data_IF_524712064170
#
_entry.id   IF_524712064170
#
_cell.length_a   1.000
_cell.length_b   1.000
_cell.length_c   1.000
_cell.angle_alpha   90.00
_cell.angle_beta   90.00
_cell.angle_gamma   90.00
#
_symmetry.space_group_name_H-M   'P 1'
#
loop_
_entity.id
_entity.type
_entity.pdbx_description
1 polymer ?
#
# COMPACT_ATOMS: atom_id res chain seq x y z
N UNK A 1 -14.34 -8.84 7.85
CA UNK A 1 -13.49 -8.11 6.53
C UNK A 1 -14.43 -6.78 5.32
N UNK A 2 -14.09 -5.97 5.62
CA UNK A 2 -14.63 -4.96 4.75
C UNK A 2 -14.61 -5.55 3.25
N UNK A 3 -15.39 -5.15 2.38
CA UNK A 3 -15.50 -5.91 1.38
C UNK A 3 -14.56 -5.60 -0.11
N UNK A 4 -14.41 -4.35 0.14
CA UNK A 4 -13.06 -3.88 -0.61
C UNK A 4 -11.39 -3.44 -0.27
N UNK A 5 -11.19 -4.17 1.28
CA UNK A 5 -9.85 -4.50 2.17
C UNK A 5 -9.05 -5.47 1.18
N UNK A 6 -7.88 -4.91 0.72
CA UNK A 6 -6.75 -6.09 0.55
C UNK A 6 -5.27 -5.60 0.04
N UNK A 7 -4.26 -6.57 0.45
CA UNK A 7 -3.04 -6.60 0.54
C UNK A 7 -2.56 -5.34 -0.09
N UNK A 8 -1.70 -4.64 0.56
CA UNK A 8 -0.95 -3.20 -0.33
C UNK A 8 0.53 -3.64 0.13
N UNK A 9 0.49 -4.00 -1.75
CA UNK A 9 2.34 -4.14 -1.80
C UNK A 9 3.13 -2.51 -1.85
N UNK A 10 3.65 -2.54 -1.03
CA UNK A 10 5.09 -1.39 -0.86
C UNK A 10 5.64 -1.07 -2.07
N UNK A 11 5.36 -0.99 -3.43
CA UNK A 11 6.23 -0.82 -4.76
C UNK A 11 6.77 0.27 -4.12
N UNK A 12 7.12 1.28 -3.32
CA UNK A 12 7.61 2.30 -3.86
C UNK A 12 9.20 1.99 -2.97
N UNK A 13 9.16 0.71 -2.07
CA UNK A 13 10.96 -0.07 -2.04
C UNK A 13 11.58 -0.57 -3.40
N UNK A 14 10.67 -0.63 -4.40
CA UNK A 14 11.04 -1.53 -5.23
C UNK A 14 12.14 -0.06 -6.61
N UNK A 15 13.74 -0.57 -5.79
CA UNK A 15 14.43 0.56 -6.65
C UNK A 15 14.63 -0.01 -8.16
N UNK A 16 14.40 -1.01 -8.85
CA UNK A 16 13.96 -0.65 -10.52
C UNK A 16 12.46 -0.03 -10.65
N UNK A 17 11.36 -0.41 -10.17
CA UNK A 17 10.72 0.61 -10.42
C UNK A 17 10.79 2.45 -10.07
N UNK A 18 11.44 2.57 -8.88
CA UNK A 18 12.07 4.24 -8.78
C UNK A 18 12.70 4.93 -9.70
N UNK A 19 14.06 3.66 -9.85
CA UNK A 19 14.76 4.68 -10.75
C UNK A 19 14.55 4.20 -12.50
N UNK A 20 13.71 3.67 -12.74
CA UNK A 20 12.61 3.63 -14.53
C UNK A 20 11.74 5.21 -14.84
N UNK A 21 11.37 5.71 -13.45
CA UNK A 21 10.25 7.28 -13.51
C UNK A 21 11.38 7.80 -12.99
N UNK A 22 12.73 7.58 -12.48
CA UNK A 22 13.57 9.08 -11.79
C UNK A 22 12.85 9.43 -10.75
N UNK A 23 12.62 8.68 -9.95
CA UNK A 23 12.14 9.07 -8.71
C UNK A 23 12.71 9.79 -7.72
N UNK A 24 12.68 10.65 -7.55
CA UNK A 24 13.77 11.19 -6.17
C UNK A 24 12.86 11.19 -4.69
N UNK A 25 12.20 10.28 -4.65
CA UNK A 25 11.30 9.97 -3.44
C UNK A 25 12.62 10.11 -1.79
N UNK A 26 12.72 10.37 -0.97
CA UNK A 26 13.52 10.82 0.05
C UNK A 26 13.25 10.20 0.90
N UNK A 27 14.02 9.52 2.26
CA UNK A 27 13.77 8.10 3.48
C UNK A 27 12.69 8.73 3.75
N UNK A 28 12.67 10.22 4.25
CA UNK A 28 11.62 10.79 4.85
C UNK A 28 9.83 10.58 4.16
N UNK A 29 9.75 11.19 3.17
CA UNK A 29 8.36 10.64 2.25
C UNK A 29 7.85 8.91 2.53
N UNK A 30 9.41 8.14 2.31
CA UNK A 30 9.24 6.69 2.42
C UNK A 30 8.83 6.37 3.43
N UNK A 31 9.61 6.77 4.83
CA UNK A 31 8.12 6.35 5.94
C UNK A 31 6.98 7.34 6.50
N UNK A 32 6.49 8.50 5.55
CA UNK A 32 5.37 8.73 5.92
C UNK A 32 4.32 7.98 5.09
N UNK A 33 4.74 7.64 3.83
CA UNK A 33 4.38 6.35 3.00
C UNK A 33 3.78 5.23 3.43
N UNK A 34 4.88 4.56 4.11
CA UNK A 34 4.41 3.33 5.25
C UNK A 34 3.99 3.97 6.10
N UNK A 35 3.85 4.53 7.16
CA UNK A 35 3.01 4.83 7.97
C UNK A 35 1.73 4.98 8.24
N UNK A 36 1.52 5.88 6.48
CA UNK A 36 0.24 5.94 6.50
C UNK A 36 -0.44 5.13 5.27
N UNK A 37 0.05 3.89 4.93
CA UNK A 37 0.13 2.69 4.39
C UNK A 37 -0.89 1.79 5.58
N UNK A 38 -0.44 1.49 6.48
CA UNK A 38 -0.75 0.88 7.57
C UNK A 38 -2.23 1.25 7.67
N UNK A 39 -2.72 1.91 7.57
CA UNK A 39 -4.16 2.55 7.73
C UNK A 39 -5.16 2.40 6.42
N UNK A 40 -4.41 2.19 5.31
CA UNK A 40 -4.96 1.65 3.98
C UNK A 40 -5.58 0.44 4.08
N UNK A 41 -5.32 -0.91 4.80
CA UNK A 41 -5.86 -2.11 4.63
C UNK A 41 -6.26 -2.51 5.95
N UNK A 42 -6.97 -3.75 6.52
CA UNK A 42 -6.58 -4.70 8.26
C UNK A 42 -5.63 -5.65 7.34
N UNK A 43 -5.18 -5.63 6.82
CA UNK A 43 -4.32 -6.88 6.55
C UNK A 43 -2.77 -6.53 6.65
N UNK A 44 -2.09 -7.25 6.89
CA UNK A 44 -0.75 -6.96 6.89
C UNK A 44 0.03 -6.23 5.59
N UNK A 45 0.63 -5.22 5.02
CA UNK A 45 1.36 -4.51 4.29
C UNK A 45 2.23 -5.91 3.90
N UNK A 46 2.84 -5.68 2.57
CA UNK A 46 3.77 -6.63 1.82
C UNK A 46 5.00 -6.30 1.29
N UNK A 47 5.84 -6.38 0.94
CA UNK A 47 6.99 -6.25 0.45
C UNK A 47 7.93 -7.03 0.18
N UNK A 48 8.50 -7.08 -1.38
CA UNK A 48 9.90 -8.41 -1.57
C UNK A 48 10.80 -7.71 -0.05
N UNK A 49 11.73 -9.18 0.04
CA UNK A 49 13.26 -8.68 0.48
C UNK A 49 14.01 -8.27 0.15
N UNK A 50 14.01 -8.55 -1.03
CA UNK A 50 15.45 -7.83 -1.62
C UNK A 50 14.78 -6.65 -2.11
N UNK A 51 13.58 -6.06 -2.11
CA UNK A 51 13.35 -4.66 -2.47
C UNK A 51 13.68 -4.11 -0.86
N UNK A 52 13.86 -4.16 0.14
CA UNK A 52 14.31 -3.55 1.48
C UNK A 52 15.56 -3.52 1.51
N UNK A 53 15.83 -4.97 1.29
CA UNK A 53 18.27 -5.04 1.21
C UNK A 53 18.67 -4.16 0.37
N UNK A 54 17.97 -4.00 -0.65
CA UNK A 54 18.20 -2.76 -1.66
C UNK A 54 18.13 -1.53 -1.58
N UNK A 55 17.32 -0.94 -0.48
CA UNK A 55 16.85 0.18 -0.54
C UNK A 55 17.45 0.69 1.31
N UNK A 56 18.15 -0.48 2.12
CA UNK A 56 18.25 0.08 3.29
C UNK A 56 19.33 1.38 3.17
N UNK A 57 20.15 1.42 1.84
CA UNK A 57 21.45 2.85 2.04
C UNK A 57 20.13 4.13 1.20
N UNK A 58 19.34 4.04 0.76
CA UNK A 58 18.54 4.83 0.39
C UNK A 58 17.46 5.39 1.44
N UNK A 59 17.13 4.64 1.92
CA UNK A 59 15.70 4.52 3.02
C UNK A 59 16.40 3.77 3.99
N UNK A 60 16.80 4.35 5.13
CA UNK A 60 17.48 3.62 6.27
C UNK A 60 16.01 3.74 7.10
N UNK A 61 15.71 4.81 7.78
CA UNK A 61 14.53 4.94 8.15
C UNK A 61 13.52 4.30 8.46
N UNK A 62 12.86 4.18 6.51
CA UNK A 62 11.58 3.59 6.66
C UNK A 62 12.10 1.87 6.40
N UNK A 63 13.04 1.53 5.73
CA UNK A 63 13.23 0.17 6.23
C UNK A 63 13.28 -0.33 7.44
N UNK A 64 14.15 0.43 8.62
CA UNK A 64 14.21 -0.03 10.05
C UNK A 64 12.77 -0.05 10.51
N UNK A 65 11.78 0.94 10.42
CA UNK A 65 10.52 1.08 10.50
C UNK A 65 9.54 -0.65 9.93
N UNK A 66 10.07 -0.88 8.41
CA UNK A 66 9.65 -2.04 8.01
C UNK A 66 9.49 -3.28 8.78
N UNK A 67 10.67 -3.42 9.38
CA UNK A 67 11.07 -4.68 10.04
C UNK A 67 10.32 -4.57 11.41
N UNK A 68 10.55 -3.12 12.08
CA UNK A 68 9.27 -3.26 13.22
C UNK A 68 8.30 -3.56 13.06
N UNK A 69 7.52 -2.95 12.16
CA UNK A 69 6.25 -3.48 11.36
C UNK A 69 6.41 -5.12 11.48
N UNK A 70 6.87 -5.68 10.73
CA UNK A 70 6.90 -7.11 10.59
C UNK A 70 7.02 -7.71 11.89
N UNK A 71 7.99 -7.59 12.70
CA UNK A 71 7.95 -8.17 14.08
C UNK A 71 6.57 -7.88 14.62
N UNK A 72 5.88 -7.38 14.57
CA UNK A 72 4.60 -6.46 15.11
C UNK A 72 3.63 -7.40 13.75
N UNK A 73 4.00 -8.23 13.11
CA UNK A 73 2.42 -8.93 12.14
C UNK A 73 2.16 -7.69 11.28
N UNK A 74 2.22 -6.40 11.80
CA UNK A 74 1.78 -5.64 10.29
C UNK A 74 2.46 -5.43 9.02
N UNK A 75 3.55 -5.99 8.64
CA UNK A 75 4.45 -6.42 7.43
C UNK A 75 4.60 -7.78 7.38
N UNK A 76 4.01 -8.61 5.94
CA UNK A 76 5.12 -9.67 5.59
C UNK A 76 6.02 -9.31 4.49
N UNK A 77 7.13 -9.87 4.76
CA UNK A 77 8.36 -10.30 3.89
C UNK A 77 8.11 -11.37 3.03
N UNK A 78 8.48 -10.57 1.69
CA UNK A 78 8.00 -11.93 0.67
C UNK A 78 9.28 -12.67 -0.25
N UNK A 79 9.89 -13.81 0.12
CA UNK A 79 11.21 -14.38 -0.67
C UNK A 79 10.45 -16.01 -0.64
N UNK A 80 11.73 -16.24 -1.59
CA UNK A 80 11.69 -17.64 -2.40
C UNK A 80 12.84 -18.41 -1.36
N UNK A 81 13.52 -17.53 -0.01
CA UNK A 81 14.74 -17.96 0.54
C UNK A 81 14.43 -18.71 1.82
N UNK A 82 14.49 -19.64 2.70
CA UNK A 82 14.34 -20.00 3.88
C UNK A 82 15.64 -19.33 4.84
N UNK A 83 16.82 -19.08 4.66
CA UNK A 83 17.47 -18.53 5.69
C UNK A 83 18.47 -16.76 4.77
N UNK A 84 19.38 -16.15 5.01
CA UNK A 84 20.07 -15.34 5.01
C UNK A 84 20.94 -15.66 4.05
N UNK A 85 21.51 -17.12 4.29
CA UNK A 85 22.53 -17.08 3.34
C UNK A 85 22.28 -17.75 2.41
N UNK A 86 21.20 -18.88 1.94
CA UNK A 86 20.38 -18.89 1.06
C UNK A 86 20.32 -18.04 0.13
N UNK A 87 19.64 -16.91 0.83
CA UNK A 87 19.43 -15.50 0.18
C UNK A 87 20.45 -14.63 -0.45
N UNK A 88 21.32 -14.75 0.01
CA UNK A 88 22.86 -13.93 0.02
C UNK A 88 23.12 -14.77 -1.40
N UNK A 89 23.47 -16.06 -1.10
CA UNK A 89 24.25 -16.99 -2.50
C UNK A 89 23.34 -17.42 -3.14
N UNK A 90 21.82 -17.00 -3.23
CA UNK A 90 21.31 -17.14 -4.33
C UNK A 90 21.47 -15.50 -5.29
N UNK A 91 21.15 -14.46 -4.40
CA UNK A 91 21.04 -12.97 -5.25
C UNK A 91 22.78 -12.57 -5.95
N UNK A 92 24.14 -13.49 -4.93
CA UNK A 92 25.77 -13.08 -5.50
C UNK A 92 25.05 -13.63 -6.80
N UNK A 93 24.91 -15.08 -6.99
CA UNK A 93 24.55 -16.26 -8.16
C UNK A 93 24.33 -14.87 -9.50
N UNK A 94 22.80 -14.46 -9.32
CA UNK A 94 21.69 -14.15 -9.74
C UNK A 94 22.68 -12.73 -10.72
N UNK A 95 23.16 -11.72 -9.79
CA UNK A 95 23.68 -10.64 -9.85
C UNK A 95 25.47 -10.27 -10.11
N UNK A 96 26.16 -11.35 -10.45
CA UNK A 96 27.72 -11.38 -10.40
C UNK A 96 27.72 -10.58 -11.82
N UNK A 97 27.44 -10.95 -12.59
CA UNK A 97 27.36 -9.95 -14.00
C UNK A 97 27.15 -8.59 -13.32
N UNK A 98 26.55 -7.79 -12.90
CA UNK A 98 26.21 -6.60 -12.53
C UNK A 98 26.38 -6.09 -10.86
N UNK A 99 27.55 -6.42 -10.50
CA UNK A 99 28.13 -6.16 -9.18
C UNK A 99 28.04 -4.79 -9.04
N UNK A 100 28.43 -4.19 -9.71
CA UNK A 100 28.37 -2.35 -9.25
C UNK A 100 27.31 -1.36 -9.34
N UNK A 101 26.24 -2.52 -9.50
CA UNK A 101 24.75 -1.65 -9.51
C UNK A 101 23.99 -2.51 -8.57
N UNK A 102 23.97 -3.54 -7.84
CA UNK A 102 23.95 -4.20 -6.67
C UNK A 102 25.19 -4.63 -5.24
N UNK A 103 26.15 -4.00 -5.02
CA UNK A 103 27.27 -3.68 -4.40
C UNK A 103 26.70 -4.58 -3.11
N UNK A 104 25.86 -4.15 -2.16
CA UNK A 104 24.97 -4.31 -0.94
C UNK A 104 24.51 -6.13 -0.89
N UNK A 105 25.21 -6.72 -1.86
CA UNK A 105 25.02 -8.33 -1.91
C UNK A 105 26.22 -8.46 -2.12
N UNK A 106 27.34 -8.07 -1.94
CA UNK A 106 28.90 -8.66 -2.40
C UNK A 106 29.66 -7.80 -0.86
N UNK A 107 28.92 -6.77 -0.42
CA UNK A 107 30.35 -6.58 0.66
C UNK A 107 29.50 -6.17 2.07
N UNK A 108 28.01 -6.20 2.42
CA UNK A 108 27.43 -6.62 3.81
C UNK A 108 28.11 -7.82 4.59
N UNK A 109 28.48 -7.33 5.94
CA UNK A 109 28.47 -8.30 6.74
C UNK A 109 26.61 -8.21 7.63
N UNK A 110 26.72 -9.59 7.99
CA UNK A 110 25.01 -10.74 8.11
C UNK A 110 23.80 -9.45 7.47
N UNK A 111 22.46 -9.82 6.85
CA UNK A 111 21.56 -8.78 6.97
C UNK A 111 20.93 -8.75 8.05
N UNK A 112 20.48 -8.48 7.99
CA UNK A 112 19.08 -8.22 8.84
C UNK A 112 17.66 -9.21 8.26
N UNK A 113 17.79 -10.17 8.55
CA UNK A 113 16.66 -11.27 8.51
C UNK A 113 15.06 -11.12 8.89
N UNK A 114 14.22 -11.42 8.40
CA UNK A 114 12.75 -11.27 8.53
C UNK A 114 12.45 -12.08 9.85
N UNK A 115 11.31 -12.29 10.85
CA UNK A 115 11.42 -13.23 11.59
C UNK A 115 10.24 -14.13 10.54
N UNK A 116 9.14 -13.15 10.24
CA UNK A 116 8.21 -14.40 9.60
C UNK A 116 7.97 -13.60 8.30
N UNK A 117 8.85 -14.48 7.21
CA UNK A 117 8.99 -14.65 5.61
C UNK A 117 7.72 -15.45 5.39
N UNK A 118 7.51 -14.67 4.36
CA UNK A 118 5.88 -15.66 3.77
C UNK A 118 6.69 -16.28 2.54
N UNK A 119 6.95 -17.18 2.48
CA UNK A 119 7.75 -18.03 1.21
C UNK A 119 6.94 -17.91 -0.10
N UNK A 120 7.02 -17.55 -1.27
CA UNK A 120 6.92 -17.62 -2.09
C UNK A 120 6.67 -19.05 -2.98
N UNK A 121 6.33 -20.29 -2.99
CA UNK A 121 6.26 -21.17 -3.66
C UNK A 121 6.03 -20.88 -5.06
N UNK A 122 6.73 -21.87 -5.86
CA UNK A 122 6.14 -21.47 -7.30
C UNK A 122 7.11 -21.54 -8.23
N UNK A 123 7.53 -21.66 -9.77
CA UNK A 123 8.01 -21.51 -10.71
C UNK A 123 8.88 -20.16 -10.32
N UNK A 124 10.19 -19.98 -10.55
CA UNK A 124 11.27 -19.81 -10.56
C UNK A 124 10.44 -18.04 -11.09
N UNK A 125 10.49 -16.63 -10.61
CA UNK A 125 10.57 -15.51 -10.74
C UNK A 125 10.83 -15.12 -12.09
N UNK A 126 11.95 -15.58 -12.79
CA UNK A 126 12.59 -15.19 -13.89
C UNK A 126 11.93 -16.07 -15.51
N UNK A 127 11.46 -17.10 -15.23
CA UNK A 127 10.74 -17.99 -15.52
C UNK A 127 9.28 -17.29 -16.32
N UNK A 128 8.59 -17.03 -15.24
CA UNK A 128 7.50 -16.23 -15.57
C UNK A 128 7.70 -14.70 -16.08
N UNK A 129 8.46 -13.92 -15.44
CA UNK A 129 9.02 -12.49 -16.22
C UNK A 129 9.20 -13.03 -17.74
N UNK A 130 10.44 -14.28 -17.94
CA UNK A 130 10.56 -14.50 -19.68
C UNK A 130 9.11 -14.42 -20.39
N UNK A 131 8.14 -14.47 -20.12
CA UNK A 131 7.05 -15.02 -21.04
C UNK A 131 6.57 -13.85 -20.78
N UNK A 132 5.98 -13.14 -20.15
CA UNK A 132 5.60 -12.11 -19.88
C UNK A 132 5.92 -10.97 -20.34
N UNK A 133 7.31 -10.59 -19.96
CA UNK A 133 7.90 -9.61 -21.17
C UNK A 133 8.36 -10.12 -22.54
N UNK A 134 8.18 -11.32 -23.22
CA UNK A 134 8.21 -11.55 -24.42
C UNK A 134 7.18 -11.27 -25.17
N UNK A 135 5.70 -11.22 -24.61
CA UNK A 135 4.21 -10.67 -25.11
C UNK A 135 4.76 -9.67 -24.67
N UNK A 136 4.89 -8.79 -24.08
CA UNK A 136 4.80 -7.40 -24.08
C UNK A 136 6.13 -6.87 -25.22
N UNK A 137 6.59 -6.81 -25.52
CA UNK A 137 7.71 -6.59 -26.02
C UNK A 137 7.59 -7.16 -27.83
N UNK A 138 6.82 -7.94 -27.92
CA UNK A 138 6.22 -8.29 -29.39
C UNK A 138 4.77 -7.46 -29.88
N UNK A 139 3.88 -6.97 -28.25
CA UNK A 139 3.00 -6.06 -28.55
C UNK A 139 3.49 -4.60 -28.98
N UNK A 140 4.84 -4.30 -27.92
CA UNK A 140 5.45 -3.06 -28.59
C UNK A 140 5.48 -2.68 -30.04
N UNK A 141 4.28 -1.46 -30.47
CA UNK A 141 4.60 -0.71 -31.77
C UNK A 141 6.14 -0.08 -31.65
N UNK A 142 6.48 0.64 -30.68
CA UNK A 142 7.69 1.06 -31.09
C UNK A 142 9.02 0.64 -31.15
N UNK A 143 8.66 -0.56 -30.98
CA UNK A 143 10.37 -1.84 -31.40
C UNK A 143 10.06 -2.30 -32.85
N UNK A 144 10.89 -1.93 -33.68
CA UNK A 144 11.40 -2.89 -34.73
C UNK A 144 11.68 -4.42 -34.57
N UNK A 145 11.09 -4.53 -35.56
CA UNK A 145 10.85 -6.22 -35.50
C UNK A 145 12.68 -6.89 -34.81
N UNK A 146 13.69 -5.88 -36.03
CA UNK A 146 15.40 -6.52 -35.25
C UNK A 146 15.46 -6.23 -33.81
N UNK A 147 14.72 -5.25 -33.26
CA UNK A 147 14.79 -4.84 -31.82
C UNK A 147 14.15 -5.78 -31.02
N UNK A 148 12.54 -6.59 -31.36
CA UNK A 148 11.92 -7.69 -30.55
C UNK A 148 12.48 -8.56 -30.82
N UNK A 149 13.71 -9.10 -31.99
CA UNK A 149 14.15 -10.40 -31.90
C UNK A 149 15.37 -10.29 -31.31
N UNK A 150 16.07 -9.10 -31.06
CA UNK A 150 17.28 -9.40 -30.40
C UNK A 150 16.97 -9.17 -28.63
N UNK A 151 15.84 -8.76 -28.71
CA UNK A 151 14.93 -8.46 -27.04
C UNK A 151 14.23 -10.36 -26.28
N UNK A 152 13.95 -10.52 -27.33
CA UNK A 152 13.60 -11.77 -27.29
C UNK A 152 14.71 -13.14 -27.16
N UNK A 153 15.91 -13.49 -28.04
CA UNK A 153 17.19 -13.95 -28.12
C UNK A 153 17.36 -14.09 -26.95
N UNK A 154 17.61 -12.76 -26.52
CA UNK A 154 18.32 -12.57 -24.81
C UNK A 154 17.31 -12.93 -24.23
N UNK A 155 16.27 -13.10 -24.11
CA UNK A 155 15.22 -13.90 -22.99
C UNK A 155 15.68 -15.27 -22.87
N UNK A 156 15.52 -15.68 -23.84
CA UNK A 156 15.29 -17.11 -24.28
C UNK A 156 16.16 -17.83 -24.21
N UNK A 157 18.10 -17.12 -24.19
CA UNK A 157 19.30 -17.48 -24.61
C UNK A 157 19.97 -18.49 -23.53
N UNK A 158 18.52 -19.24 -22.45
CA UNK A 158 19.25 -20.11 -21.55
C UNK A 158 20.23 -19.03 -20.49
N UNK A 159 20.49 -18.52 -20.56
CA UNK A 159 21.18 -17.38 -19.34
C UNK A 159 20.31 -17.50 -17.76
N UNK A 160 20.85 -17.95 -16.70
CA UNK A 160 20.57 -18.35 -15.42
C UNK A 160 20.15 -16.84 -14.83
N UNK A 161 20.85 -15.22 -15.77
CA UNK A 161 21.04 -14.61 -14.88
C UNK A 161 19.93 -13.47 -14.51
N UNK A 162 19.75 -12.77 -13.57
CA UNK A 162 18.63 -11.94 -13.54
C UNK A 162 18.43 -11.17 -14.40
N UNK A 163 16.80 -10.87 -14.74
CA UNK A 163 16.60 -9.55 -15.16
C UNK A 163 16.51 -8.24 -15.38
N UNK A 164 17.82 -8.00 -15.39
CA UNK A 164 18.01 -6.37 -14.70
C UNK A 164 18.08 -5.50 -15.94
N UNK A 165 17.21 -4.19 -15.91
CA UNK A 165 17.81 -3.07 -16.79
C UNK A 165 19.10 -2.99 -17.91
N UNK A 166 20.53 -3.45 -16.80
CA UNK A 166 21.60 -3.11 -17.91
C UNK A 166 21.98 -4.83 -17.88
N UNK A 167 21.07 -5.97 -18.08
CA UNK A 167 21.24 -6.30 -18.73
C UNK A 167 20.45 -6.64 -20.37
N UNK A 168 19.48 -5.75 -20.19
CA UNK A 168 18.88 -5.22 -21.96
C UNK A 168 19.51 -4.36 -22.08
N UNK A 169 20.33 -3.31 -21.21
CA UNK A 169 21.00 -2.24 -22.19
C UNK A 169 21.67 -2.68 -23.13
N UNK A 170 22.84 -3.53 -22.56
CA UNK A 170 23.71 -4.52 -23.37
C UNK A 170 23.43 -5.39 -24.78
N UNK A 171 22.16 -5.85 -24.54
CA UNK A 171 21.52 -6.37 -25.87
C UNK A 171 21.18 -5.47 -26.65
N UNK A 172 20.66 -4.06 -25.86
CA UNK A 172 20.50 -2.82 -26.87
C UNK A 172 21.65 -2.40 -27.78
N UNK A 173 22.50 -2.01 -26.94
CA UNK A 173 23.87 -1.28 -27.30
C UNK A 173 24.74 -1.94 -28.18
N UNK A 174 24.63 -3.33 -27.84
CA UNK A 174 24.93 -4.27 -28.74
C UNK A 174 24.65 -4.39 -30.23
N UNK A 175 23.36 -5.06 -29.99
CA UNK A 175 22.34 -5.30 -31.62
C UNK A 175 21.53 -3.57 -32.22
N UNK A 176 22.03 -2.59 -31.61
CA UNK A 176 21.46 -0.86 -31.51
C UNK A 176 22.48 -0.41 -32.69
N UNK A 177 23.68 -0.54 -32.24
CA UNK A 177 25.17 -0.60 -32.72
C UNK A 177 25.53 -0.54 -34.16
N UNK A 178 24.84 -2.21 -34.51
CA UNK A 178 24.01 -2.88 -35.77
C UNK A 178 23.10 -2.30 -36.67
N UNK A 179 22.31 -1.40 -36.33
CA UNK A 179 20.60 -1.33 -36.45
C UNK A 179 20.12 0.36 -37.07
N UNK A 180 21.53 1.12 -37.31
CA UNK A 180 21.54 2.67 -37.30
C UNK A 180 20.20 3.30 -36.61
N UNK A 181 19.34 2.90 -35.97
CA UNK A 181 18.12 3.92 -35.24
C UNK A 181 18.57 5.05 -34.44
N UNK A 182 18.00 5.91 -34.50
CA UNK A 182 18.14 7.37 -34.21
C UNK A 182 18.54 7.62 -32.66
N UNK A 183 19.16 8.44 -32.24
CA UNK A 183 18.96 9.03 -30.80
C UNK A 183 17.89 8.97 -30.11
N UNK A 184 16.95 9.50 -30.61
CA UNK A 184 15.47 9.49 -30.09
C UNK A 184 14.82 8.21 -29.57
N UNK A 185 14.90 7.41 -30.89
CA UNK A 185 14.43 5.91 -30.74
C UNK A 185 15.15 5.01 -30.19
N UNK A 186 16.49 5.28 -29.68
CA UNK A 186 17.65 4.93 -28.86
C UNK A 186 16.80 4.93 -27.38
N UNK A 187 17.14 5.98 -27.23
CA UNK A 187 16.08 7.04 -25.77
C UNK A 187 14.71 6.51 -25.30
N UNK A 188 13.81 5.94 -25.94
CA UNK A 188 12.66 5.85 -25.79
C UNK A 188 12.48 3.95 -25.59
N UNK A 189 13.24 3.15 -26.44
CA UNK A 189 13.27 1.68 -26.50
C UNK A 189 13.93 1.38 -25.07
N UNK A 190 14.80 2.49 -24.92
CA UNK A 190 15.86 1.73 -23.31
C UNK A 190 14.52 2.45 -22.13
N UNK A 191 13.78 3.61 -22.35
CA UNK A 191 12.63 4.07 -21.55
C UNK A 191 11.31 2.90 -21.20
N UNK A 192 11.21 2.17 -22.76
CA UNK A 192 10.17 1.29 -22.64
C UNK A 192 10.89 0.04 -22.20
N UNK A 193 12.21 -0.62 -22.01
CA UNK A 193 12.65 -1.61 -21.84
C UNK A 193 12.35 -1.75 -19.54
N UNK A 194 12.92 -0.54 -19.28
CA UNK A 194 12.91 0.10 -18.47
C UNK A 194 11.64 -0.34 -17.99
N UNK A 195 10.27 0.37 -18.56
CA UNK A 195 9.07 0.64 -17.61
C UNK A 195 8.50 -1.43 -17.93
N UNK A 196 8.58 -2.47 -18.81
CA UNK A 196 8.22 -3.11 -18.88
C UNK A 196 8.81 -3.94 -17.94
N UNK A 197 10.22 -3.77 -17.61
CA UNK A 197 10.68 -4.76 -16.42
C UNK A 197 10.03 -4.55 -15.23
N UNK A 198 10.15 -3.37 -15.24
CA UNK A 198 9.88 -2.66 -13.69
C UNK A 198 8.25 -3.37 -13.61
N UNK A 199 7.34 -3.18 -14.62
CA UNK A 199 5.90 -3.05 -14.65
C UNK A 199 5.65 -4.73 -14.58
N UNK A 200 6.31 -5.58 -15.02
CA UNK A 200 6.35 -6.98 -14.82
C UNK A 200 6.85 -7.20 -14.08
N UNK A 201 7.90 -7.05 -13.06
CA UNK A 201 8.54 -7.21 -11.76
C UNK A 201 7.04 -6.91 -10.32
N UNK A 202 6.48 -6.07 -10.65
CA UNK A 202 5.51 -5.85 -9.98
C UNK A 202 3.89 -6.31 -9.99
N UNK A 203 3.80 -6.64 -11.01
CA UNK A 203 2.55 -7.31 -11.38
C UNK A 203 3.01 -8.58 -10.58
N UNK A 204 3.65 -9.36 -10.59
CA UNK A 204 4.41 -10.80 -10.53
C UNK A 204 4.36 -10.59 -8.60
N UNK A 205 4.37 -9.89 -7.82
CA UNK A 205 4.35 -9.82 -6.31
C UNK A 205 2.97 -9.07 -6.03
N UNK A 206 2.18 -8.34 -6.91
CA UNK A 206 1.16 -8.09 -6.85
C UNK A 206 0.06 -9.67 -6.78
N UNK A 207 0.28 -10.48 -8.09
CA UNK A 207 -0.26 -11.84 -8.11
C UNK A 207 0.19 -12.54 -6.85
N UNK A 208 0.72 -12.69 -6.39
CA UNK A 208 1.00 -13.37 -5.37
C UNK A 208 0.14 -13.23 -3.94
N UNK A 209 -0.33 -12.35 -3.88
CA UNK A 209 -1.35 -11.97 -2.78
C UNK A 209 -2.68 -11.69 -3.04
N UNK A 210 -2.63 -11.35 -4.48
CA UNK A 210 -4.13 -10.16 -5.12
C UNK A 210 -4.06 -9.18 -4.55
N UNK A 211 -2.74 -8.59 -4.64
CA UNK A 211 -2.65 -7.24 -4.13
C UNK A 211 -2.95 -5.76 -4.57
N UNK A 212 -2.78 -5.02 -4.35
CA UNK A 212 -2.45 -3.25 -5.24
C UNK A 212 -1.92 -2.38 -4.14
N UNK A 213 -1.25 -1.53 -4.83
CA UNK A 213 -0.79 -0.31 -4.43
C UNK A 213 -1.02 0.74 -4.03
N UNK A 214 -0.28 1.58 -3.08
CA UNK A 214 -0.33 2.66 -2.54
C UNK A 214 -0.27 3.71 -4.10
N UNK A 215 -1.46 4.66 -4.27
CA UNK A 215 -1.46 5.28 -5.18
C UNK A 215 -1.36 6.95 -4.75
N UNK A 216 -1.01 7.56 -5.91
CA UNK A 216 -0.60 9.05 -5.62
C UNK A 216 0.53 9.37 -5.21
N UNK A 217 1.28 8.84 -4.92
CA UNK A 217 3.00 8.76 -4.25
C UNK A 217 3.58 10.11 -5.71
N UNK A 218 3.90 10.54 -4.96
CA UNK A 218 4.89 11.67 -6.21
C UNK A 218 6.42 11.38 -6.97
N UNK A 219 6.14 11.47 -8.20
CA UNK A 219 7.13 10.91 -8.92
C UNK A 219 6.95 9.66 -9.18
N UNK A 220 5.73 8.89 -8.90
CA UNK A 220 5.85 6.95 -8.85
C UNK A 220 4.12 7.10 -9.65
N UNK A 221 3.43 8.28 -9.77
CA UNK A 221 2.06 8.13 -10.30
C UNK A 221 2.14 7.50 -12.11
N UNK A 222 3.01 7.10 -12.57
CA UNK A 222 3.00 6.50 -13.61
C UNK A 222 2.83 5.26 -13.33
N UNK A 223 2.79 4.58 -12.54
CA UNK A 223 2.76 3.11 -11.59
C UNK A 223 0.95 3.09 -11.12
N UNK A 224 0.73 3.85 -11.10
CA UNK A 224 -1.36 4.40 -10.58
C UNK A 224 -2.25 2.76 -10.96
N UNK A 225 -1.81 2.83 -12.34
CA UNK A 225 -2.69 2.18 -13.45
C UNK A 225 -2.42 0.42 -12.72
N UNK A 226 -1.43 0.63 -11.86
CA UNK A 226 -1.76 -0.93 -11.07
C UNK A 226 -2.40 -1.22 -9.90
N UNK A 227 -2.90 0.05 -9.58
CA UNK A 227 -3.38 -0.58 -8.84
C UNK A 227 -5.41 -0.43 -9.03
N UNK A 228 -5.90 -1.98 -8.63
CA UNK A 228 -7.17 -1.88 -8.47
C UNK A 228 -8.23 -1.03 -8.51
N UNK A 229 -8.01 -0.15 -7.28
CA UNK A 229 -8.86 1.38 -7.20
C UNK A 229 -7.79 2.44 -6.83
N UNK A 230 -7.09 3.20 -7.92
CA UNK A 230 -6.58 4.56 -7.71
C UNK A 230 -7.11 5.38 -6.38
N UNK A 231 -8.48 5.10 -6.13
CA UNK A 231 -8.84 6.29 -5.43
C UNK A 231 -8.76 5.80 -3.84
N UNK A 232 -9.13 4.27 -3.86
CA UNK A 232 -9.46 4.06 -2.27
C UNK A 232 -7.70 3.58 -1.39
N UNK A 233 -6.81 3.83 -2.50
CA UNK A 233 -5.43 3.84 -1.69
C UNK A 233 -4.77 4.82 -2.07
N UNK A 234 -5.08 5.59 -1.89
CA UNK A 234 -4.80 7.27 -2.72
C UNK A 234 -4.03 7.69 -1.26
N UNK A 235 -2.92 7.99 -1.79
CA UNK A 235 -1.59 8.82 -0.18
C UNK A 235 -2.09 9.85 0.03
N UNK A 236 -2.35 10.90 -0.52
CA UNK A 236 -3.19 12.41 -0.47
C UNK A 236 -4.19 12.36 0.56
N UNK A 237 -5.27 11.32 0.35
CA UNK A 237 -6.15 11.04 1.11
C UNK A 237 -5.90 11.32 2.25
N UNK A 238 -5.62 9.69 2.43
CA UNK A 238 -5.35 9.28 3.81
C UNK A 238 -4.21 10.54 4.52
N UNK A 239 -3.15 11.01 3.91
CA UNK A 239 -2.09 11.99 4.92
C UNK A 239 -3.25 12.91 5.29
N UNK A 240 -4.19 13.27 4.22
CA UNK A 240 -5.10 14.69 4.98
C UNK A 240 -6.25 13.94 6.49
N UNK A 241 -6.43 12.95 5.68
CA UNK A 241 -7.66 12.32 6.96
C UNK A 241 -6.48 12.06 8.29
N UNK A 242 -5.32 11.31 8.07
CA UNK A 242 -4.65 11.16 9.00
C UNK A 242 -3.31 12.04 9.95
N UNK A 243 -3.46 13.47 9.68
CA UNK A 243 -2.75 14.55 9.77
C UNK A 243 -3.04 14.67 11.19
N UNK A 244 -4.02 15.02 11.78
CA UNK A 244 -4.26 15.16 13.21
C UNK A 244 -4.01 14.17 14.30
N UNK A 245 -3.93 12.53 13.64
CA UNK A 245 -3.25 11.28 14.11
C UNK A 245 -1.77 11.91 14.44
N UNK A 246 -0.66 12.08 13.37
CA UNK A 246 0.55 12.02 13.08
C UNK A 246 1.06 13.23 14.13
N UNK A 247 0.23 14.11 14.21
CA UNK A 247 0.51 15.67 15.18
C UNK A 247 0.50 15.26 16.67
N UNK A 248 -0.31 14.03 16.82
CA UNK A 248 -0.45 13.98 18.25
C UNK A 248 0.25 12.84 18.71
N UNK A 249 1.01 12.48 17.77
CA UNK A 249 2.37 10.97 17.79
C UNK A 249 3.41 11.99 17.63
N UNK A 250 3.35 13.30 17.32
CA UNK A 250 4.72 14.15 16.84
C UNK A 250 5.81 13.46 16.20
N UNK A 251 5.61 13.18 15.21
CA UNK A 251 6.04 11.93 14.61
C UNK A 251 6.95 11.03 15.04
N UNK A 252 6.25 10.59 16.15
CA UNK A 252 7.10 9.19 16.49
C UNK A 252 6.15 8.10 16.20
N UNK A 253 7.03 7.14 15.26
CA UNK A 253 6.36 6.38 14.04
C UNK A 253 5.70 5.04 15.26
N UNK A 254 6.25 4.79 16.65
CA UNK A 254 6.29 3.81 17.65
C UNK A 254 4.80 4.10 17.81
N UNK A 255 4.47 4.97 18.22
CA UNK A 255 3.45 5.69 18.71
C UNK A 255 2.14 5.01 17.17
N UNK A 256 2.19 5.63 15.97
CA UNK A 256 1.65 4.54 15.08
C UNK A 256 1.29 3.41 15.13
N UNK A 257 2.81 2.70 15.41
CA UNK A 257 2.94 0.86 15.24
C UNK A 257 1.62 0.75 16.28
N UNK A 258 1.48 1.69 17.43
CA UNK A 258 1.51 0.35 18.82
C UNK A 258 -0.64 1.17 18.66
N UNK A 259 -0.67 2.12 18.13
CA UNK A 259 -2.09 1.81 17.19
C UNK A 259 -2.33 0.99 16.35
N UNK A 260 -1.45 0.76 15.27
CA UNK A 260 -2.10 -0.57 14.35
C UNK A 260 -2.05 -1.56 15.24
N UNK A 261 -1.44 -1.98 16.25
CA UNK A 261 -1.66 -3.29 16.97
C UNK A 261 -2.64 -3.55 17.90
N UNK A 262 -2.91 -2.18 18.25
CA UNK A 262 -4.31 -2.51 19.19
C UNK A 262 -5.47 -2.98 18.69
N UNK A 263 -6.04 -3.63 19.62
CA UNK A 263 -7.60 -4.34 19.29
C UNK A 263 -8.70 -3.34 18.94
N UNK A 264 -9.06 -2.00 19.04
CA UNK A 264 -8.97 -0.63 18.58
C UNK A 264 -9.16 -0.24 17.19
N UNK A 265 -7.81 -0.82 16.78
CA UNK A 265 -7.63 -0.31 15.38
C UNK A 265 -9.00 -0.85 14.41
N UNK A 266 -9.41 -2.23 13.90
CA UNK A 266 -10.32 -2.55 13.50
C UNK A 266 -11.06 -1.60 13.24
N UNK A 267 -11.70 -0.85 14.33
CA UNK A 267 -12.86 0.08 14.05
C UNK A 267 -12.43 1.40 13.36
N UNK A 268 -11.04 1.95 13.85
CA UNK A 268 -10.80 3.22 13.31
C UNK A 268 -10.22 2.90 11.68
N UNK A 269 -9.52 1.48 11.23
CA UNK A 269 -9.96 1.44 9.89
C UNK A 269 -10.87 1.42 9.46
N UNK A 270 -11.78 0.62 9.89
CA UNK A 270 -13.41 0.70 9.26
C UNK A 270 -13.92 2.19 8.84
N UNK A 271 -13.81 3.20 10.31
CA UNK A 271 -14.60 4.31 9.71
C UNK A 271 -13.50 5.15 8.84
N UNK A 272 -12.17 4.92 8.72
CA UNK A 272 -11.00 5.37 7.79
C UNK A 272 -11.45 5.06 6.50
N UNK A 273 -12.02 3.87 6.26
CA UNK A 273 -12.38 3.38 4.83
C UNK A 273 -13.75 4.08 4.45
N UNK A 274 -14.94 3.98 5.42
CA UNK A 274 -15.89 5.05 5.40
C UNK A 274 -15.78 5.83 4.63
N UNK A 275 -14.88 6.97 5.32
CA UNK A 275 -14.28 8.06 5.03
C UNK A 275 -14.27 8.25 3.57
N UNK A 276 -13.23 7.21 3.36
CA UNK A 276 -12.43 7.32 1.75
C UNK A 276 -13.71 6.49 0.71
N UNK A 277 -14.88 5.73 0.94
CA UNK A 277 -16.25 5.23 0.58
C UNK A 277 -16.83 6.37 0.11
N UNK A 278 -17.01 7.25 1.37
CA UNK A 278 -18.31 7.86 0.92
C UNK A 278 -17.56 9.47 -0.11
N UNK A 279 -16.16 10.08 0.58
CA UNK A 279 -15.30 10.64 -0.81
C UNK A 279 -15.47 9.88 -2.18
N UNK A 280 -15.51 8.84 -1.88
CA UNK A 280 -15.34 8.11 -3.80
C UNK A 280 -16.67 8.67 -4.27
N UNK A 281 -17.55 8.40 -3.29
CA UNK A 281 -19.27 8.10 -3.99
C UNK A 281 -19.84 9.75 -4.73
N UNK A 282 -19.47 10.57 -3.55
CA UNK A 282 -19.78 11.80 -3.76
C UNK A 282 -18.79 12.71 -5.00
N UNK A 283 -17.84 12.68 -5.34
CA UNK A 283 -16.87 12.89 -6.13
C UNK A 283 -16.37 12.25 -7.27
N UNK A 284 -17.27 10.85 -7.32
CA UNK A 284 -17.00 10.49 -8.53
C UNK A 284 -15.51 9.46 -8.53
N UNK A 285 -14.88 9.39 -7.67
CA UNK A 285 -13.58 9.32 -7.23
C UNK A 285 -12.91 10.40 -7.98
N UNK A 286 -12.89 11.50 -8.10
CA UNK A 286 -12.32 12.72 -8.47
C UNK A 286 -11.61 12.65 -6.78
N UNK A 287 -10.15 12.77 -6.75
CA UNK A 287 -8.98 13.14 -5.64
C UNK A 287 -9.20 14.83 -5.40
N UNK A 288 -8.97 15.38 -6.50
CA UNK A 288 -9.27 17.15 -6.07
C UNK A 288 -10.38 17.52 -5.42
N UNK A 289 -11.13 16.95 -5.58
CA UNK A 289 -12.35 17.05 -5.18
C UNK A 289 -12.81 16.56 -3.95
N UNK A 290 -12.10 15.24 -3.84
CA UNK A 290 -12.23 15.04 -2.27
C UNK A 290 -11.44 15.59 -1.73
N UNK A 291 -9.96 15.89 -1.89
CA UNK A 291 -9.32 16.46 -0.98
C UNK A 291 -9.73 17.86 -0.57
N UNK A 292 -10.32 18.67 -1.62
CA UNK A 292 -11.35 20.27 -1.55
C UNK A 292 -12.65 20.32 -0.39
N UNK A 293 -13.14 19.00 -0.34
CA UNK A 293 -14.14 18.82 0.48
C UNK A 293 -13.59 18.11 2.07
N UNK A 294 -12.10 17.45 2.04
CA UNK A 294 -11.37 16.94 3.26
C UNK A 294 -10.95 18.94 4.07
N UNK A 295 -10.48 19.53 2.94
CA UNK A 295 -9.84 21.24 3.12
C UNK A 295 -11.15 22.08 3.80
N UNK A 296 -12.69 21.56 3.42
CA UNK A 296 -13.75 22.24 3.66
C UNK A 296 -13.98 21.72 5.28
N UNK A 297 -13.33 20.94 5.62
CA UNK A 297 -14.09 20.34 7.04
C UNK A 297 -13.36 20.94 8.74
N UNK A 298 -13.02 22.35 8.11
CA UNK A 298 -12.49 22.91 9.09
C UNK A 298 -11.26 22.25 10.24
N UNK A 299 -10.37 21.08 9.67
CA UNK A 299 -9.73 20.84 10.64
C UNK A 299 -9.36 21.85 11.87
N UNK A 300 -9.17 22.84 12.02
CA UNK A 300 -8.38 23.65 13.27
C UNK A 300 -9.99 24.01 14.37
N UNK A 301 -10.71 23.20 13.63
CA UNK A 301 -12.10 23.24 15.74
C UNK A 301 -11.46 22.00 16.34
N UNK A 302 -10.66 21.47 15.48
CA UNK A 302 -10.71 20.00 16.45
C UNK A 302 -9.52 19.73 17.55
N UNK A 303 -9.08 20.26 18.41
CA UNK A 303 -7.60 20.17 19.37
C UNK A 303 -7.84 18.59 19.86
N UNK A 304 -7.42 17.83 18.80
CA UNK A 304 -6.93 16.25 19.06
C UNK A 304 -5.84 16.37 20.15
N UNK A 305 -5.89 15.51 20.97
CA UNK A 305 -4.93 15.17 22.20
C UNK A 305 -4.71 13.87 22.41
N UNK A 306 -5.44 13.01 22.20
CA UNK A 306 -5.25 11.18 21.97
C UNK A 306 -5.77 10.89 21.46
N UNK A 307 -5.83 9.65 21.18
CA UNK A 307 -6.22 8.48 19.89
C UNK A 307 -7.78 8.51 19.97
N UNK A 308 -8.50 8.60 21.48
CA UNK A 308 -10.25 8.73 21.52
C UNK A 308 -10.23 10.00 20.82
N UNK A 309 -9.52 11.25 20.78
CA UNK A 309 -9.95 12.21 20.21
C UNK A 309 -9.89 12.09 18.81
N UNK A 310 -8.86 11.45 18.24
CA UNK A 310 -8.65 10.80 16.46
C UNK A 310 -10.27 10.26 16.07
N UNK A 311 -10.19 9.05 17.23
CA UNK A 311 -11.42 8.80 16.88
C UNK A 311 -12.89 9.37 16.56
N UNK A 312 -12.89 10.09 17.66
CA UNK A 312 -14.27 11.59 17.77
C UNK A 312 -14.09 12.14 16.27
N UNK A 313 -13.23 12.63 16.06
CA UNK A 313 -12.39 13.68 14.88
C UNK A 313 -13.41 13.01 13.99
N UNK A 314 -12.55 11.24 13.16
CA UNK A 314 -12.77 10.57 12.41
C UNK A 314 -14.46 10.45 12.23
N UNK A 315 -15.15 10.27 13.45
CA UNK A 315 -16.49 10.21 13.41
C UNK A 315 -17.14 11.29 13.38
N UNK A 316 -17.08 12.80 13.22
CA UNK A 316 -17.50 13.56 12.69
C UNK A 316 -17.05 14.28 11.31
N UNK A 317 -16.01 13.49 10.83
CA UNK A 317 -15.90 13.56 9.09
C UNK A 317 -16.66 12.76 8.39
N UNK A 318 -16.58 11.38 9.33
CA UNK A 318 -17.84 10.93 8.57
C UNK A 318 -19.53 11.15 8.62
N UNK A 319 -19.64 11.91 9.72
CA UNK A 319 -20.91 12.55 9.47
C UNK A 319 -20.88 13.64 8.53
N UNK A 320 -20.30 14.57 8.40
CA UNK A 320 -19.84 15.82 7.57
C UNK A 320 -20.31 15.14 5.99
N UNK A 321 -19.22 14.37 5.91
CA UNK A 321 -19.35 13.67 4.59
C UNK A 321 -20.74 12.85 3.95
N UNK A 322 -20.97 12.74 5.07
CA UNK A 322 -22.68 12.08 4.59
C UNK A 322 -23.52 12.97 4.45
N UNK A 323 -23.53 13.76 5.48
CA UNK A 323 -24.36 15.45 5.65
C UNK A 323 -24.33 16.26 3.73
N UNK A 324 -22.92 16.31 3.57
CA UNK A 324 -22.61 16.73 2.15
C UNK A 324 -22.96 16.08 1.09
N UNK A 325 -23.06 14.60 1.30
CA UNK A 325 -23.54 14.18 0.39
C UNK A 325 -25.18 13.82 -0.09
N UNK A 326 -25.89 13.93 0.90
CA UNK A 326 -27.59 14.06 1.43
C UNK A 326 -27.94 15.79 0.35
N UNK A 327 -26.94 16.70 0.20
CA UNK A 327 -27.07 17.84 -0.20
C UNK A 327 -27.36 17.63 -1.57
N UNK A 328 -26.38 16.80 -2.09
CA UNK A 328 -25.65 16.55 -3.62
C UNK A 328 -27.09 15.30 -3.81
N UNK A 329 -28.25 15.27 -3.98
CA UNK A 329 -28.85 14.37 -4.03
C UNK A 329 -28.83 13.20 -3.43
N UNK A 330 -28.56 13.03 -2.40
CA UNK A 330 -28.07 11.07 -2.02
C UNK A 330 -27.12 10.59 -2.52
N UNK A 331 -26.14 10.25 -1.12
CA UNK A 331 -25.59 8.94 -1.13
C UNK A 331 -26.69 7.45 -1.37
N UNK A 332 -26.63 7.09 -2.35
CA UNK A 332 -27.63 5.69 -2.43
C UNK A 332 -26.98 4.60 -1.66
N UNK A 333 -27.78 4.55 -0.74
CA UNK A 333 -27.53 3.76 0.78
C UNK A 333 -26.06 3.02 1.03
N UNK A 334 -24.98 3.90 1.17
CA UNK A 334 -23.56 3.19 1.80
C UNK A 334 -23.67 2.71 2.62
N UNK A 335 -24.71 2.64 4.02
CA UNK A 335 -24.33 2.02 5.26
C UNK A 335 -25.86 1.72 6.05
N UNK A 336 -26.46 0.43 5.79
CA UNK A 336 -27.13 0.28 7.12
C UNK A 336 -27.06 0.60 8.15
N UNK A 337 -27.65 1.41 8.86
CA UNK A 337 -27.14 1.93 10.22
C UNK A 337 -28.58 1.76 10.97
N UNK A 338 -27.79 0.69 11.90
CA UNK A 338 -28.85 0.19 12.77
C UNK A 338 -29.15 0.78 14.78
N UNK A 339 -29.68 1.38 14.73
CA UNK A 339 -30.19 2.09 16.02
C UNK A 339 -31.00 0.71 16.97
N UNK A 340 -30.01 0.30 17.58
CA UNK A 340 -30.73 -0.42 18.70
C UNK A 340 -31.07 0.52 20.27
N UNK A 341 -31.98 0.81 21.12
CA UNK A 341 -32.68 1.76 21.70
C UNK A 341 -32.79 0.52 22.51
N UNK A 342 -32.46 1.01 23.97
CA UNK A 342 -32.78 -0.75 24.89
C UNK A 342 -33.33 0.67 25.84
N UNK A 343 -34.14 0.13 26.97
CA UNK A 343 -34.83 1.16 27.53
C UNK A 343 -34.30 0.54 28.89
N UNK A 344 -34.20 -0.32 29.37
CA UNK A 344 -33.42 -0.75 30.75
C UNK A 344 -31.75 -1.02 30.78
N UNK A 345 -31.23 -0.89 31.92
CA UNK A 345 -29.78 -1.63 32.01
C UNK A 345 -29.60 -2.81 32.03
N UNK A 346 -30.80 -3.42 32.32
CA UNK A 346 -30.21 -5.40 31.99
C UNK A 346 -30.91 -5.38 30.15
N UNK A 347 -31.54 -4.95 29.53
CA UNK A 347 -31.14 -4.69 28.15
C UNK A 347 -30.16 -4.50 27.60
N UNK A 348 -29.61 -3.15 27.75
CA UNK A 348 -28.31 -2.27 27.78
C UNK A 348 -27.24 -4.00 27.95
N UNK A 349 -27.03 -4.19 29.09
CA UNK A 349 -25.93 -5.38 29.25
C UNK A 349 -26.07 -7.07 28.43
N UNK A 350 -27.36 -6.78 28.52
CA UNK A 350 -27.39 -8.25 27.39
C UNK A 350 -27.04 -8.00 26.48
N UNK A 351 -27.23 -6.97 25.59
CA UNK A 351 -26.91 -6.89 24.41
C UNK A 351 -26.01 -6.38 24.30
N UNK A 352 -24.88 -5.42 25.23
CA UNK A 352 -23.79 -5.52 24.88
C UNK A 352 -22.89 -6.76 25.05
N UNK A 353 -23.32 -7.67 25.82
CA UNK A 353 -22.46 -9.03 25.52
C UNK A 353 -22.79 -10.44 24.65
N UNK A 354 -24.03 -9.93 23.89
CA UNK A 354 -24.50 -10.43 22.58
C UNK A 354 -23.65 -9.94 21.54
N UNK A 355 -23.21 -8.53 21.21
CA UNK A 355 -22.72 -8.23 20.29
C UNK A 355 -21.40 -7.92 20.87
N UNK A 356 -20.99 -8.09 22.06
CA UNK A 356 -19.09 -8.41 21.81
C UNK A 356 -18.67 -9.60 21.71
N UNK A 357 -19.72 -10.18 21.50
CA UNK A 357 -19.13 -11.82 20.80
C UNK A 357 -18.69 -11.64 18.83
N UNK A 358 -19.86 -10.73 18.69
CA UNK A 358 -19.40 -9.65 17.30
C UNK A 358 -18.86 -9.15 16.74
N UNK A 359 -18.07 -8.65 18.04
CA UNK A 359 -17.04 -7.35 17.21
C UNK A 359 -16.59 -6.75 18.38
N UNK A 360 -15.48 -6.27 18.47
CA UNK A 360 -14.94 -4.86 19.41
C UNK A 360 -16.82 -3.60 19.57
N UNK A 361 -16.77 -3.05 20.72
CA UNK A 361 -17.52 -2.03 21.42
C UNK A 361 -16.63 -0.98 21.51
N UNK A 362 -16.98 0.31 20.81
CA UNK A 362 -16.33 1.48 21.77
C UNK A 362 -17.57 2.58 22.52
N UNK A 363 -17.01 3.26 23.87
CA UNK A 363 -17.97 4.00 24.47
C UNK A 363 -17.79 5.12 24.13
N UNK A 364 -18.58 6.12 24.20
CA UNK A 364 -18.74 7.36 24.32
C UNK A 364 -19.85 8.32 25.55
N UNK A 365 -18.61 8.85 26.08
CA UNK A 365 -19.18 8.83 27.51
C UNK A 365 -19.82 10.23 27.20
N UNK A 366 -21.23 10.64 27.58
CA UNK A 366 -21.93 11.74 27.97
C UNK A 366 -23.10 11.77 28.23
N UNK A 367 -23.92 11.59 29.26
CA UNK A 367 -25.40 11.94 30.15
C UNK A 367 -26.15 10.47 29.74
N UNK A 368 -25.72 9.92 28.68
CA UNK A 368 -26.31 8.85 27.58
C UNK A 368 -25.82 7.61 28.26
N UNK A 369 -25.75 6.33 28.26
CA UNK A 369 -24.95 5.40 27.66
C UNK A 369 -25.07 5.02 26.43
N UNK A 370 -24.05 5.53 25.51
CA UNK A 370 -24.16 5.34 23.89
C UNK A 370 -22.84 4.41 23.23
N UNK A 371 -22.60 3.12 23.18
CA UNK A 371 -21.83 2.34 22.26
C UNK A 371 -22.24 2.43 20.46
N UNK A 372 -20.58 2.20 20.14
CA UNK A 372 -20.79 2.15 18.65
C UNK A 372 -20.01 0.37 18.59
N UNK A 373 -20.82 0.32 17.32
CA UNK A 373 -20.08 -1.30 17.09
C UNK A 373 -20.10 -1.22 15.60
N UNK A 374 -19.09 -1.98 14.86
CA UNK A 374 -19.15 -2.33 13.20
C UNK A 374 -19.66 -4.16 13.07
N UNK A 375 -20.33 -4.37 12.78
CA UNK A 375 -20.48 -5.34 12.01
C UNK A 375 -21.07 -5.89 10.49
N UNK A 376 -20.11 -6.42 10.30
CA UNK A 376 -20.28 -6.74 8.81
C UNK A 376 -20.62 -5.90 7.82
N UNK A 377 -20.22 -4.20 7.94
CA UNK A 377 -20.08 -3.28 7.69
C UNK A 377 -21.74 -2.36 7.75
N UNK A 378 -21.88 -3.02 8.87
CA UNK A 378 -23.35 -2.18 9.62
C UNK A 378 -22.64 -1.46 10.69
N UNK A 379 -23.19 -0.47 10.65
CA UNK A 379 -22.55 0.45 11.87
C UNK A 379 -23.23 0.50 12.99
N UNK A 380 -23.71 -0.27 13.99
CA UNK A 380 -24.82 -0.27 15.16
C UNK A 380 -24.50 0.58 16.28
N UNK A 381 -25.24 1.52 16.65
CA UNK A 381 -25.22 2.33 17.78
C UNK A 381 -26.37 1.58 19.15
N UNK A 382 -25.86 1.65 19.90
CA UNK A 382 -26.56 1.62 21.03
C UNK A 382 -26.77 2.71 21.76
N UNK A 383 -28.19 2.87 22.55
CA UNK A 383 -28.70 3.64 23.37
C UNK A 383 -29.49 3.63 24.40
N UNK A 384 -28.72 3.52 25.05
CA UNK A 384 -29.80 3.35 26.47
C UNK A 384 -30.55 4.96 26.33
N UNK A 385 -32.03 4.77 26.32
CA UNK A 385 -32.81 5.83 26.82
C UNK A 385 -33.29 5.47 27.77
N UNK A 386 -33.64 6.42 28.23
CA UNK A 386 -35.17 6.90 29.55
C UNK A 386 -36.14 6.38 29.64
N UNK A 387 -37.17 5.16 30.24
CA UNK A 387 -38.07 5.44 30.44
C UNK A 387 -39.10 6.52 29.98
N UNK A 388 -39.74 6.84 29.17
CA UNK A 388 -40.82 7.63 29.11
C UNK A 388 -40.24 9.15 30.05
N UNK A 389 -39.43 10.28 28.65
CA UNK A 389 -39.94 11.53 28.82
C UNK A 389 -39.81 12.10 27.66
#
# INVERSE_FOLDING_TARGET
MLKNDRNIYLHFFDRELRNSVDSNLTDAEAKEILLTALFMSSFPLYASFSNMYECVAAFPVAVKIAFECESFGLLRMLTNMRTSDEFLASRRSLYTFDKQRYPYYFTSDAPLWPQNTFIVHGQDTSSILKVEMAKEINCNIDFSEDTKFALQNYLFSGRQNALTFNAFKRVIISDYNQFKVSDYQYKKNILDIRNIISRQYSTRYLNILDGTIVTGIRGLNYYDHLAKDTFLTNIMLYSLILKPLFNIAKEDYKEIIQICVNNEFEVLHSLIHWITLGLKQITQGNIDRAVAILKAFNFNRYIIKNYNGFMAYCLSLNDYIIKYGDKLGGIEKMQTRILLVVATHMELKVTLEKLKKLGSISTVIGGLSYFTMIINSVLIYIVKCQMGQ
#
